data_IF_194580992536
#
_entry.id   IF_194580992536
#
_cell.length_a   1.000
_cell.length_b   1.000
_cell.length_c   1.000
_cell.angle_alpha   90.00
_cell.angle_beta   90.00
_cell.angle_gamma   90.00
#
_symmetry.space_group_name_H-M   'P 1'
#
loop_
_entity.id
_entity.type
_entity.pdbx_description
1 polymer ?
#
# COMPACT_ATOMS: atom_id res chain seq x y z
N UNK A 1 -25.47 -0.81 12.85
CA UNK A 1 -24.37 -1.01 12.61
C UNK A 1 -23.70 -2.10 13.53
N UNK A 2 -22.65 -2.60 12.45
CA UNK A 2 -21.99 -4.04 12.52
C UNK A 2 -21.31 -3.62 14.27
N UNK A 3 -20.69 -2.39 14.39
CA UNK A 3 -20.03 -2.25 15.26
C UNK A 3 -20.96 -1.46 16.80
N UNK A 4 -22.04 -1.49 16.55
CA UNK A 4 -23.30 -1.22 17.80
C UNK A 4 -23.46 -2.33 18.70
N UNK A 5 -22.97 -3.89 17.99
CA UNK A 5 -23.17 -4.60 19.26
C UNK A 5 -22.20 -5.08 20.12
N UNK A 6 -22.21 -4.92 21.13
CA UNK A 6 -21.59 -5.73 22.48
C UNK A 6 -20.43 -7.14 22.12
N UNK A 7 -20.83 -7.58 20.89
CA UNK A 7 -20.44 -8.60 20.32
C UNK A 7 -18.48 -8.61 19.84
N UNK A 8 -18.37 -7.58 19.27
CA UNK A 8 -17.10 -7.00 19.01
C UNK A 8 -16.80 -5.30 19.66
N UNK A 9 -15.66 -5.66 20.21
CA UNK A 9 -14.80 -5.08 21.26
C UNK A 9 -15.01 -3.44 20.35
N UNK A 10 -15.17 -2.40 20.54
CA UNK A 10 -15.11 -1.10 20.01
C UNK A 10 -13.13 -1.10 19.43
N UNK A 11 -12.10 -1.23 20.47
CA UNK A 11 -11.14 -1.21 19.44
C UNK A 11 -10.94 -1.94 18.15
N UNK A 12 -11.73 -3.56 18.18
CA UNK A 12 -11.67 -4.32 17.05
C UNK A 12 -12.11 -3.74 15.42
N UNK A 13 -13.22 -3.03 15.85
CA UNK A 13 -13.94 -2.19 14.90
C UNK A 13 -13.19 -1.52 14.51
N UNK A 14 -12.58 -0.47 15.45
CA UNK A 14 -11.68 0.86 14.91
C UNK A 14 -10.43 0.33 14.47
N UNK A 15 -9.85 -1.03 14.68
CA UNK A 15 -8.06 -1.13 14.88
C UNK A 15 -8.05 -2.22 13.55
N UNK A 16 -8.80 -2.71 12.56
CA UNK A 16 -8.75 -3.47 11.18
C UNK A 16 -7.69 -2.71 10.33
N UNK A 17 -8.20 -1.76 10.30
CA UNK A 17 -7.32 -0.98 9.25
C UNK A 17 -5.78 -0.76 10.49
N UNK A 18 -5.71 -0.20 11.28
CA UNK A 18 -4.21 0.07 11.77
C UNK A 18 -3.44 -1.23 12.10
N UNK A 19 -4.02 -2.62 12.34
CA UNK A 19 -3.39 -4.04 12.83
C UNK A 19 -2.83 -4.42 11.14
N UNK A 20 -2.75 -3.52 10.29
CA UNK A 20 -2.41 -3.50 8.86
C UNK A 20 -1.45 -2.57 8.51
N UNK A 21 -1.60 -1.07 8.97
CA UNK A 21 -1.21 0.03 8.22
C UNK A 21 -0.19 0.23 9.27
N UNK A 22 0.09 0.22 10.41
CA UNK A 22 1.01 0.76 11.17
C UNK A 22 0.48 1.66 12.14
N UNK A 23 1.22 2.47 13.65
CA UNK A 23 0.77 2.51 14.21
C UNK A 23 0.09 3.98 14.53
N UNK A 24 -0.96 3.89 15.92
CA UNK A 24 -1.55 5.18 15.86
C UNK A 24 -1.86 6.65 15.07
N UNK A 25 -3.12 6.91 15.12
CA UNK A 25 -3.98 8.21 14.60
C UNK A 25 -3.15 9.49 15.04
N UNK A 26 -2.15 9.76 14.86
CA UNK A 26 -1.11 11.01 15.74
C UNK A 26 -1.82 12.08 14.19
N UNK A 27 -1.79 11.82 13.07
CA UNK A 27 -1.54 12.77 11.93
C UNK A 27 -3.47 12.37 11.24
N UNK A 28 -4.00 11.60 12.06
CA UNK A 28 -5.50 11.41 11.34
C UNK A 28 -6.30 12.51 11.92
N UNK A 29 -8.13 12.77 11.41
CA UNK A 29 -9.21 13.38 11.93
C UNK A 29 -10.12 12.62 13.02
N UNK A 30 -9.52 12.58 14.12
CA UNK A 30 -10.37 11.48 14.85
C UNK A 30 -11.51 11.91 14.53
N UNK A 31 -12.35 12.88 14.84
CA UNK A 31 -13.65 13.33 14.21
C UNK A 31 -14.71 12.31 12.96
N UNK A 32 -13.30 12.06 12.22
CA UNK A 32 -13.88 11.23 10.66
C UNK A 32 -13.74 9.80 11.39
N UNK A 33 -13.55 9.27 12.30
CA UNK A 33 -13.17 7.88 12.35
C UNK A 33 -14.37 7.29 11.88
N UNK A 34 -15.88 7.76 11.92
CA UNK A 34 -16.72 7.13 11.23
C UNK A 34 -16.92 6.76 10.01
N UNK A 35 -16.58 7.93 9.47
CA UNK A 35 -16.51 8.13 8.00
C UNK A 35 -15.31 6.77 7.44
N UNK A 36 -14.39 6.86 7.68
CA UNK A 36 -13.22 5.96 7.48
C UNK A 36 -13.73 4.64 7.64
N UNK A 37 -13.86 3.96 9.19
CA UNK A 37 -14.37 2.63 9.39
C UNK A 37 -15.73 2.21 8.39
N UNK A 38 -16.46 2.96 8.35
CA UNK A 38 -17.67 3.04 7.52
C UNK A 38 -17.85 2.95 6.24
N UNK A 39 -16.25 2.97 5.54
CA UNK A 39 -16.58 3.02 4.11
C UNK A 39 -14.87 1.99 3.83
N UNK A 40 -13.97 1.81 5.35
CA UNK A 40 -12.65 0.75 4.96
C UNK A 40 -12.90 -0.51 5.94
N UNK A 41 -12.94 -1.74 5.46
CA UNK A 41 -12.74 -2.32 4.12
C UNK A 41 -13.24 -1.97 2.98
N UNK A 42 -13.33 -1.90 2.16
CA UNK A 42 -14.34 -1.74 0.51
C UNK A 42 -14.73 -2.85 0.39
N UNK A 43 -14.04 -3.92 1.00
CA UNK A 43 -14.19 -5.50 0.34
C UNK A 43 -12.73 -6.04 -0.70
N UNK A 44 -11.84 -7.40 -0.23
CA UNK A 44 -11.50 -7.71 -1.46
C UNK A 44 -11.48 -9.40 -1.42
N UNK A 45 -11.01 -10.28 -2.60
CA UNK A 45 -11.20 -11.92 -2.35
C UNK A 45 -10.17 -12.30 -1.33
N UNK A 46 -10.63 -13.31 -0.92
CA UNK A 46 -9.79 -14.31 -0.24
C UNK A 46 -8.46 -14.75 -1.23
N UNK A 47 -8.74 -14.93 -2.38
CA UNK A 47 -7.53 -15.30 -3.29
C UNK A 47 -6.35 -13.93 -3.09
N UNK A 48 -7.01 -12.75 -3.01
CA UNK A 48 -6.00 -11.33 -3.06
C UNK A 48 -5.69 -11.73 -1.67
N UNK A 49 -6.10 -12.12 -0.63
CA UNK A 49 -5.09 -11.89 0.86
C UNK A 49 -4.25 -13.31 1.16
N UNK A 50 -4.64 -14.56 0.29
CA UNK A 50 -3.79 -15.65 0.25
C UNK A 50 -2.66 -15.15 -0.66
N UNK A 51 -2.95 -14.11 -1.88
CA UNK A 51 -1.61 -13.73 -2.83
C UNK A 51 -0.51 -12.75 -2.00
N UNK A 52 -0.93 -12.34 -1.00
CA UNK A 52 -0.32 -11.35 -0.03
C UNK A 52 0.31 -11.97 0.75
N UNK A 53 -0.36 -12.97 1.44
CA UNK A 53 0.79 -14.02 2.52
C UNK A 53 1.54 -15.27 0.99
N UNK A 54 1.24 -15.43 0.30
CA UNK A 54 2.09 -16.13 -0.57
C UNK A 54 3.76 -14.78 -0.62
N UNK A 55 3.31 -13.76 -1.19
CA UNK A 55 4.51 -12.93 -1.45
C UNK A 55 5.31 -12.75 0.05
N UNK A 56 5.03 -12.74 1.12
CA UNK A 56 5.43 -12.44 2.78
C UNK A 56 6.06 -13.76 2.78
N UNK A 57 5.27 -14.55 2.98
CA UNK A 57 6.43 -16.11 3.03
C UNK A 57 7.56 -16.50 1.79
N UNK A 58 6.91 -16.23 0.72
CA UNK A 58 8.01 -16.27 -0.31
C UNK A 58 9.57 -15.41 -0.57
N UNK A 59 9.08 -14.05 0.30
CA UNK A 59 9.91 -12.64 -0.35
C UNK A 59 9.82 -12.60 -1.86
N UNK A 60 8.93 -12.60 -2.67
CA UNK A 60 9.49 -12.80 -4.17
C UNK A 60 7.98 -11.60 -3.98
N UNK A 61 8.33 -11.04 -4.92
CA UNK A 61 7.36 -9.66 -5.98
C UNK A 61 6.81 -10.64 -7.22
N UNK A 62 5.78 -11.93 -7.30
CA UNK A 62 5.75 -12.53 -8.06
C UNK A 62 4.08 -13.22 -8.42
N UNK A 63 4.15 -13.16 -9.22
CA UNK A 63 2.34 -13.71 -9.98
C UNK A 63 1.87 -14.35 -8.61
N UNK A 64 0.76 -14.85 -8.48
CA UNK A 64 -0.48 -16.02 -7.81
C UNK A 64 0.35 -17.47 -7.94
N UNK A 65 0.49 -17.75 -6.73
CA UNK A 65 1.16 -19.67 -7.04
C UNK A 65 0.07 -20.55 -6.65
N UNK A 66 -0.85 -20.88 -7.88
CA UNK A 66 -2.07 -22.27 -7.73
C UNK A 66 -1.82 -22.95 -6.90
N UNK A 67 -0.67 -23.09 -6.58
CA UNK A 67 -0.38 -24.16 -5.33
C UNK A 67 -0.22 -25.89 -5.54
N UNK A 68 -0.16 -26.08 -7.42
CA UNK A 68 0.71 -26.85 -7.88
C UNK A 68 1.54 -26.71 -9.26
N UNK A 69 2.53 -27.45 -9.43
CA UNK A 69 2.85 -27.05 -11.41
C UNK A 69 2.02 -27.00 -12.12
N UNK A 70 0.76 -27.88 -12.02
CA UNK A 70 -0.31 -28.09 -13.35
C UNK A 70 -1.10 -26.92 -13.41
N UNK A 71 -1.22 -26.35 -12.12
CA UNK A 71 -2.40 -25.41 -11.89
C UNK A 71 -1.42 -24.06 -12.52
N UNK A 72 -0.20 -23.95 -12.13
CA UNK A 72 0.31 -22.71 -12.57
C UNK A 72 0.60 -22.62 -14.15
N UNK A 73 1.03 -24.23 -14.83
CA UNK A 73 1.13 -24.27 -16.27
C UNK A 73 -0.14 -23.92 -17.17
N UNK A 74 -1.18 -23.82 -16.04
CA UNK A 74 -2.50 -23.72 -16.86
C UNK A 74 -3.21 -22.15 -16.65
N UNK A 75 -2.26 -21.49 -16.05
CA UNK A 75 -2.19 -19.95 -15.67
C UNK A 75 -1.36 -19.23 -16.73
N UNK A 76 -0.15 -19.70 -16.76
CA UNK A 76 0.98 -19.30 -16.67
C UNK A 76 1.98 -19.61 -18.20
N UNK A 77 1.61 -21.08 -18.47
CA UNK A 77 2.35 -21.72 -19.64
C UNK A 77 3.92 -22.10 -18.80
N UNK A 78 3.98 -22.24 -17.43
CA UNK A 78 4.92 -22.61 -17.17
C UNK A 78 4.59 -23.17 -15.18
N UNK A 79 5.44 -24.16 -15.01
CA UNK A 79 5.26 -24.72 -13.72
C UNK A 79 5.37 -23.60 -12.70
N UNK A 80 5.72 -22.47 -12.48
CA UNK A 80 6.32 -22.11 -11.37
C UNK A 80 5.23 -20.47 -11.38
N UNK A 81 4.51 -19.78 -10.70
CA UNK A 81 4.94 -18.02 -10.80
C UNK A 81 5.58 -16.86 -11.71
N UNK A 82 5.33 -16.84 -11.87
CA UNK A 82 6.69 -15.52 -12.52
C UNK A 82 6.57 -14.52 -12.32
N UNK A 83 8.33 -14.37 -11.56
CA UNK A 83 8.86 -13.15 -10.91
C UNK A 83 8.50 -11.93 -11.72
N UNK A 84 8.02 -10.58 -10.98
CA UNK A 84 7.88 -9.07 -11.63
C UNK A 84 9.04 -8.05 -11.14
N UNK A 85 9.72 -8.03 -11.96
CA UNK A 85 11.03 -7.05 -11.77
C UNK A 85 10.42 -5.77 -12.24
N UNK A 86 10.54 -4.99 -11.37
CA UNK A 86 10.71 -3.44 -11.32
C UNK A 86 11.70 -2.58 -12.55
N UNK A 87 13.17 -3.49 -12.06
CA UNK A 87 13.66 -2.62 -13.10
C UNK A 87 13.61 -2.13 -14.58
N UNK A 88 12.61 -2.96 -15.44
CA UNK A 88 12.11 -3.07 -16.74
C UNK A 88 11.28 -1.64 -16.50
N UNK A 89 10.64 -0.89 -15.90
CA UNK A 89 9.89 -0.02 -15.63
C UNK A 89 10.54 1.46 -15.84
N UNK A 90 10.06 2.03 -17.10
CA UNK A 90 10.69 3.40 -17.74
C UNK A 90 9.92 4.05 -17.45
N UNK A 91 8.47 4.19 -16.77
CA UNK A 91 7.53 4.89 -16.41
C UNK A 91 8.26 5.82 -15.60
N UNK A 92 8.66 7.66 -15.71
CA UNK A 92 8.68 8.66 -14.77
C UNK A 92 7.46 8.32 -13.98
N UNK A 93 8.47 7.80 -12.62
CA UNK A 93 8.16 7.27 -11.23
C UNK A 93 7.99 8.54 -10.34
N UNK A 94 7.23 9.10 -9.17
CA UNK A 94 7.45 9.86 -8.04
C UNK A 94 7.13 8.38 -6.84
N UNK A 95 7.96 9.24 -5.89
CA UNK A 95 7.90 7.79 -4.58
C UNK A 95 7.44 8.89 -3.56
N UNK A 96 6.53 8.80 -2.66
CA UNK A 96 6.31 9.47 -1.13
C UNK A 96 6.45 7.92 -0.35
N UNK A 97 7.11 8.30 0.56
CA UNK A 97 7.46 7.40 1.49
C UNK A 97 7.93 7.44 3.03
N UNK A 98 7.74 6.83 3.60
CA UNK A 98 8.17 7.08 4.95
C UNK A 98 8.59 5.58 5.62
N UNK A 99 8.98 5.59 7.27
CA UNK A 99 10.44 4.93 7.71
C UNK A 99 9.15 4.25 8.52
N UNK A 100 8.03 4.71 9.42
CA UNK A 100 6.71 4.14 10.06
C UNK A 100 6.07 3.54 9.58
N UNK A 101 6.10 3.52 8.20
CA UNK A 101 4.90 2.61 7.27
C UNK A 101 5.33 1.40 7.42
N UNK A 102 3.86 0.15 8.13
CA UNK A 102 4.24 -1.43 8.48
C UNK A 102 4.18 -2.04 7.18
N UNK A 103 3.91 -1.32 6.12
CA UNK A 103 3.32 -2.41 4.85
C UNK A 103 4.44 -2.00 3.85
N UNK A 104 4.75 -0.96 3.66
CA UNK A 104 5.57 -0.28 2.52
C UNK A 104 7.04 0.03 3.68
N UNK A 105 7.47 -0.87 4.36
CA UNK A 105 8.80 -0.80 5.46
C UNK A 105 10.17 -0.50 4.35
N UNK A 106 10.95 -0.04 5.60
CA UNK A 106 12.00 0.71 5.12
C UNK A 106 12.86 -0.42 3.92
N UNK A 107 12.82 -1.74 4.68
CA UNK A 107 13.50 -2.98 3.63
C UNK A 107 13.17 -3.21 2.12
N UNK A 108 11.78 -3.19 2.12
CA UNK A 108 11.06 -2.90 0.58
C UNK A 108 11.29 -1.42 0.27
N UNK A 109 11.21 -0.75 0.38
CA UNK A 109 11.36 0.04 0.02
C UNK A 109 13.11 0.65 -0.43
N UNK A 110 13.76 0.27 0.01
CA UNK A 110 15.12 0.02 -0.21
C UNK A 110 15.38 -1.04 -1.40
N UNK A 111 14.89 -2.12 -1.33
CA UNK A 111 14.68 -2.87 -2.50
C UNK A 111 14.14 -2.17 -4.03
N UNK A 112 13.19 -1.60 -3.58
CA UNK A 112 12.20 -0.30 -4.70
C UNK A 112 13.36 0.81 -5.23
N UNK A 113 14.26 1.15 -4.08
CA UNK A 113 15.46 2.18 -4.68
C UNK A 113 16.30 1.48 -5.31
N UNK A 114 16.44 0.48 -5.42
CA UNK A 114 17.89 0.00 -6.27
C UNK A 114 17.48 -0.39 -7.39
N UNK A 115 16.40 -0.85 -7.55
CA UNK A 115 15.69 -1.49 -8.81
C UNK A 115 15.18 -0.61 -9.38
N UNK A 116 14.74 0.80 -9.04
CA UNK A 116 13.77 1.53 -10.12
C UNK A 116 15.02 2.24 -10.88
N UNK A 117 14.57 2.54 -12.38
CA UNK A 117 15.00 3.25 -13.46
C UNK A 117 15.14 4.77 -13.79
N UNK A 118 13.60 4.79 -13.43
CA UNK A 118 13.54 6.08 -13.83
C UNK A 118 12.77 7.25 -12.36
N UNK A 119 13.54 7.07 -11.36
CA UNK A 119 12.68 8.06 -10.09
C UNK A 119 12.96 9.44 -10.41
N UNK A 120 11.34 9.85 -10.91
CA UNK A 120 11.88 11.22 -11.31
C UNK A 120 11.52 12.07 -10.00
N UNK A 121 11.08 11.56 -8.46
CA UNK A 121 11.16 12.52 -7.37
C UNK A 121 10.91 11.73 -6.45
N UNK A 122 11.76 11.89 -5.37
CA UNK A 122 11.91 11.10 -4.37
C UNK A 122 11.26 12.29 -2.82
N UNK A 123 10.12 11.91 -1.65
CA UNK A 123 10.02 12.41 -0.86
C UNK A 123 10.18 11.67 0.45
N UNK A 124 11.01 11.73 1.16
CA UNK A 124 11.01 11.18 2.40
C UNK A 124 10.09 11.77 3.70
N UNK A 125 9.18 11.24 4.48
CA UNK A 125 8.37 11.93 5.04
C UNK A 125 8.04 11.29 6.61
N UNK A 126 8.63 11.52 7.45
CA UNK A 126 9.38 10.81 8.30
C UNK A 126 7.83 10.81 9.51
N UNK A 127 7.58 10.16 10.50
CA UNK A 127 5.92 10.16 11.21
C UNK A 127 5.25 9.65 10.87
N UNK A 128 5.00 9.41 9.10
CA UNK A 128 3.61 9.17 8.27
C UNK A 128 3.94 7.30 8.68
N UNK A 129 2.61 7.00 9.03
CA UNK A 129 2.27 5.51 8.91
C UNK A 129 1.36 5.00 7.26
N UNK A 130 0.91 4.09 6.76
CA UNK A 130 0.39 3.29 6.06
C UNK A 130 -0.44 5.02 5.44
N UNK A 131 -1.60 4.65 6.07
CA UNK A 131 -2.87 5.60 5.97
C UNK A 131 -2.66 7.14 5.67
N UNK A 132 -1.59 7.88 6.37
CA UNK A 132 -1.06 8.98 6.98
C UNK A 132 -0.82 9.72 5.25
N UNK A 133 -0.68 8.62 4.28
CA UNK A 133 -0.57 9.37 2.76
C UNK A 133 -1.89 9.84 1.93
N UNK A 134 -3.19 9.28 3.04
CA UNK A 134 -4.61 9.96 2.65
C UNK A 134 -5.22 10.19 3.64
N UNK A 135 -4.84 10.06 4.92
CA UNK A 135 -5.68 10.60 5.65
C UNK A 135 -5.40 11.23 7.05
N UNK A 136 -3.87 12.05 6.64
CA UNK A 136 -3.33 12.83 7.37
C UNK A 136 -3.70 14.08 7.14
N UNK A 137 -4.14 15.38 8.13
CA UNK A 137 -4.81 16.09 8.26
C UNK A 137 -3.46 16.96 7.32
N UNK A 138 -2.35 16.76 7.41
CA UNK A 138 -1.50 17.42 6.63
C UNK A 138 -1.06 16.80 5.01
N UNK A 139 -1.65 16.35 4.91
CA UNK A 139 -1.39 15.07 3.43
C UNK A 139 -1.26 16.47 2.24
N UNK A 140 -2.13 17.47 2.83
CA UNK A 140 -2.29 18.61 1.45
C UNK A 140 -0.72 19.32 1.21
N UNK A 141 -0.41 19.09 2.42
CA UNK A 141 0.70 20.18 2.80
C UNK A 141 1.93 19.48 2.68
N UNK A 142 1.92 18.58 2.79
CA UNK A 142 3.34 17.37 3.16
C UNK A 142 3.24 17.09 1.39
N UNK A 143 2.19 16.69 0.76
CA UNK A 143 2.12 15.63 -0.34
C UNK A 143 1.34 16.26 -1.24
N UNK A 144 0.31 16.56 -1.43
CA UNK A 144 -0.40 16.84 -2.41
C UNK A 144 0.26 18.17 -3.54
N UNK A 145 0.68 19.64 -2.84
CA UNK A 145 1.34 20.43 -3.46
C UNK A 145 2.21 19.81 -4.53
N UNK A 146 3.19 18.88 -3.75
CA UNK A 146 4.55 18.56 -4.99
C UNK A 146 3.90 17.17 -5.31
N UNK A 147 3.11 16.77 -5.74
CA UNK A 147 1.95 16.12 -6.30
C UNK A 147 1.78 16.60 -7.74
N UNK A 148 0.73 17.71 -7.18
CA UNK A 148 0.17 18.57 -8.38
C UNK A 148 1.52 19.40 -9.15
N UNK A 149 2.86 19.48 -8.40
CA UNK A 149 4.13 20.33 -9.02
C UNK A 149 4.50 19.19 -10.58
N UNK A 150 4.69 18.06 -9.55
CA UNK A 150 5.32 17.27 -10.80
C UNK A 150 4.34 16.78 -11.60
N UNK A 151 2.72 16.48 -11.27
CA UNK A 151 1.76 16.47 -12.55
C UNK A 151 1.98 17.91 -13.50
N UNK A 152 2.07 18.84 -13.22
CA UNK A 152 2.45 20.10 -14.01
C UNK A 152 3.08 19.70 -15.07
N UNK A 153 4.66 19.39 -13.98
CA UNK A 153 5.82 19.19 -14.70
C UNK A 153 5.61 18.26 -15.99
N UNK A 154 4.77 16.91 -16.19
CA UNK A 154 5.06 16.05 -17.23
C UNK A 154 3.98 16.08 -17.84
N UNK A 155 2.66 16.54 -17.54
CA UNK A 155 1.57 16.58 -17.73
C UNK A 155 1.07 18.20 -18.04
N UNK A 156 1.30 19.24 -18.06
CA UNK A 156 0.88 20.61 -18.09
C UNK A 156 -0.48 20.74 -18.12
N UNK A 157 -1.10 21.75 -17.10
CA UNK A 157 -2.97 21.66 -17.36
C UNK A 157 -2.88 22.87 -18.24
N UNK A 158 -3.87 22.48 -19.72
CA UNK A 158 -4.03 23.35 -19.91
C UNK A 158 -5.19 24.45 -20.09
#
# INVERSE_FOLDING_TARGET
TACGSVIFDPLICENILFVICGPDKKNMNNTRMEVYISHEPDGTSVKNMIHFAQMYFSNEFQAYDYGSPEKNQLHYNQTTPPIYSIRPMKIPTAIFWSPDDWLADVDDMAFIFDNIQNLVYEKYIPGYNHLDFVWAVTANKIIYQDLINQMQKYHPFK
#
